data_IF_154591950291
#
_entry.id   IF_154591950291
#
_cell.length_a   1.000
_cell.length_b   1.000
_cell.length_c   1.000
_cell.angle_alpha   90.00
_cell.angle_beta   90.00
_cell.angle_gamma   90.00
#
_symmetry.space_group_name_H-M   'P 1'
#
loop_
_entity.id
_entity.type
_entity.pdbx_description
1 polymer ?
#
# COMPACT_ATOMS: atom_id res chain seq x y z
N UNK A 1 -15.29 10.28 13.58
CA UNK A 1 -14.95 9.30 12.72
C UNK A 1 -13.63 8.59 12.46
N UNK A 2 -12.58 7.89 13.10
CA UNK A 2 -11.47 8.02 12.08
C UNK A 2 -11.18 7.71 10.87
N UNK A 3 -9.99 8.30 10.01
CA UNK A 3 -9.45 7.94 8.61
C UNK A 3 -8.94 6.34 9.00
N UNK A 4 -9.93 5.74 7.45
CA UNK A 4 -9.32 4.62 7.68
C UNK A 4 -8.79 4.30 6.31
N UNK A 5 -7.32 3.46 6.42
CA UNK A 5 -6.33 3.23 5.98
C UNK A 5 -6.71 1.76 5.40
N UNK A 6 -6.52 1.52 3.86
CA UNK A 6 -6.27 -0.29 3.46
C UNK A 6 -5.15 -0.41 2.54
N UNK A 7 -4.07 -1.08 2.63
CA UNK A 7 -3.03 -1.55 1.55
C UNK A 7 -3.24 -3.16 1.19
N UNK A 8 -3.07 -3.16 -0.11
CA UNK A 8 -3.71 -4.88 -0.58
C UNK A 8 -2.74 -5.05 -2.13
N UNK A 9 -1.74 -5.84 -1.92
CA UNK A 9 -1.24 -6.87 -2.95
C UNK A 9 -2.64 -7.41 -3.83
N UNK A 10 -3.06 -6.85 -4.99
CA UNK A 10 -3.94 -7.79 -5.45
C UNK A 10 -3.47 -8.73 -6.52
N UNK A 11 -2.28 -9.08 -6.77
CA UNK A 11 -1.84 -10.36 -7.22
C UNK A 11 -2.37 -10.04 -8.71
N UNK A 12 -2.31 -9.11 -9.69
CA UNK A 12 -2.66 -8.95 -10.54
C UNK A 12 -3.83 -9.82 -10.88
N UNK A 13 -4.35 -10.65 -11.75
CA UNK A 13 -5.51 -11.41 -12.20
C UNK A 13 -5.11 -13.15 -12.43
N UNK A 14 -4.15 -13.06 -11.50
CA UNK A 14 -3.99 -14.35 -11.07
C UNK A 14 -4.85 -15.21 -10.64
N UNK A 15 -5.10 -16.15 -10.54
CA UNK A 15 -5.47 -17.52 -10.06
C UNK A 15 -6.85 -17.38 -10.42
N UNK A 16 -8.22 -17.72 -9.57
CA UNK A 16 -9.60 -17.59 -10.12
C UNK A 16 -9.88 -16.12 -9.80
N UNK A 17 -9.46 -14.86 -10.98
CA UNK A 17 -9.54 -13.35 -10.51
C UNK A 17 -11.14 -13.03 -10.29
N UNK A 18 -12.23 -13.38 -10.75
CA UNK A 18 -13.53 -13.00 -10.76
C UNK A 18 -14.01 -13.74 -9.24
N UNK A 19 -14.08 -14.28 -9.05
CA UNK A 19 -14.28 -15.22 -7.21
C UNK A 19 -13.03 -13.97 -6.23
N UNK A 20 -12.01 -14.16 -6.83
CA UNK A 20 -10.64 -12.98 -5.49
C UNK A 20 -11.78 -11.43 -5.61
N UNK A 21 -11.60 -11.09 -6.88
CA UNK A 21 -12.46 -9.68 -7.08
C UNK A 21 -13.71 -9.22 -6.17
N UNK A 22 -14.77 -10.63 -6.72
CA UNK A 22 -15.60 -10.79 -5.32
C UNK A 22 -15.21 -10.62 -4.07
N UNK A 23 -14.20 -11.41 -3.55
CA UNK A 23 -14.13 -11.69 -1.80
C UNK A 23 -13.63 -10.02 -1.66
N UNK A 24 -12.55 -9.69 -2.43
CA UNK A 24 -11.81 -8.42 -2.22
C UNK A 24 -12.70 -6.99 -2.23
N UNK A 25 -13.91 -7.08 -2.98
CA UNK A 25 -15.30 -6.47 -2.86
C UNK A 25 -16.09 -6.40 -1.22
N UNK A 26 -16.31 -7.45 -1.17
CA UNK A 26 -16.77 -8.27 0.41
C UNK A 26 -15.91 -7.68 1.71
N UNK A 27 -14.54 -8.11 1.51
CA UNK A 27 -14.15 -7.10 2.20
C UNK A 27 -13.96 -5.71 2.48
N UNK A 28 -13.57 -4.60 1.18
CA UNK A 28 -13.80 -3.40 1.13
C UNK A 28 -15.24 -2.94 1.61
N UNK A 29 -15.93 -3.66 1.23
CA UNK A 29 -17.72 -3.16 1.83
C UNK A 29 -17.65 -3.35 3.35
N UNK A 30 -17.46 -4.17 3.68
CA UNK A 30 -16.99 -4.43 5.51
C UNK A 30 -15.69 -3.55 5.97
N UNK A 31 -15.09 -3.35 5.23
CA UNK A 31 -14.06 -2.23 6.14
C UNK A 31 -14.29 -0.59 5.70
N UNK A 32 -15.32 -0.20 4.17
CA UNK A 32 -15.36 0.93 4.15
C UNK A 32 -13.83 1.75 4.06
N UNK A 33 -12.78 1.20 3.55
CA UNK A 33 -12.03 2.27 3.62
C UNK A 33 -11.74 3.31 3.37
N UNK A 34 -11.18 4.72 3.64
CA UNK A 34 -11.23 6.42 3.00
C UNK A 34 -10.53 6.51 2.17
N UNK A 35 -9.32 5.50 2.44
CA UNK A 35 -8.30 5.51 1.76
C UNK A 35 -7.30 4.18 1.20
N UNK A 36 -7.14 3.55 0.13
CA UNK A 36 -6.25 2.17 -0.53
C UNK A 36 -5.65 2.66 -1.33
N UNK A 37 -4.32 2.12 -1.21
CA UNK A 37 -3.68 1.57 -1.74
C UNK A 37 -3.20 -0.09 -2.23
N UNK A 38 -3.36 0.07 -3.96
CA UNK A 38 -3.04 -0.85 -4.26
C UNK A 38 -1.84 -1.77 -5.17
N UNK A 39 -1.01 -2.89 -4.78
CA UNK A 39 -0.31 -2.84 -5.64
C UNK A 39 -0.98 -4.04 -6.74
N UNK A 40 -0.14 -4.47 -7.61
CA UNK A 40 -0.09 -5.28 -8.88
C UNK A 40 -1.19 -5.17 -9.87
N UNK A 41 -2.05 -3.96 -9.14
CA UNK A 41 -3.30 -3.53 -10.00
C UNK A 41 -2.68 -3.26 -12.13
N UNK A 42 -3.51 -4.00 -12.94
CA UNK A 42 -3.40 -4.05 -14.07
C UNK A 42 -4.44 -2.86 -14.88
N UNK A 43 -3.80 -2.07 -16.03
CA UNK A 43 -4.61 -0.96 -16.85
C UNK A 43 -3.77 -2.12 -18.49
N UNK A 44 -4.85 -2.36 -18.89
CA UNK A 44 -4.63 -2.23 -20.51
C UNK A 44 -5.97 -1.34 -21.42
N UNK A 45 -5.60 -1.68 -22.78
CA UNK A 45 -6.74 -0.90 -23.36
C UNK A 45 -7.78 -0.78 -23.28
N UNK A 46 -8.44 0.47 -22.72
CA UNK A 46 -9.88 0.48 -22.13
C UNK A 46 -10.31 -0.41 -20.74
N UNK A 47 -9.31 -0.85 -20.33
CA UNK A 47 -9.85 -1.66 -19.13
C UNK A 47 -8.87 -1.37 -17.90
N UNK A 48 -9.65 -0.84 -16.63
CA UNK A 48 -8.77 -0.45 -15.55
C UNK A 48 -9.46 -1.89 -14.39
N UNK A 49 -8.65 -2.82 -13.89
CA UNK A 49 -8.64 -3.74 -12.97
C UNK A 49 -9.51 -2.84 -11.62
N UNK A 50 -8.46 -2.12 -11.02
CA UNK A 50 -9.02 -1.01 -10.37
C UNK A 50 -10.39 -0.29 -10.10
N UNK A 51 -10.80 0.10 -11.19
CA UNK A 51 -12.14 0.83 -11.70
C UNK A 51 -13.42 -0.03 -11.36
N UNK A 52 -12.96 -1.16 -12.51
CA UNK A 52 -14.12 -2.74 -12.34
C UNK A 52 -13.99 -3.08 -11.02
N UNK A 53 -12.71 -3.44 -10.21
CA UNK A 53 -13.12 -3.76 -8.60
C UNK A 53 -13.84 -2.97 -7.75
N UNK A 54 -14.07 -1.56 -8.22
CA UNK A 54 -14.44 -0.58 -7.21
C UNK A 54 -15.70 0.06 -7.82
N UNK A 55 -16.45 -0.61 -8.81
CA UNK A 55 -17.58 0.21 -9.97
C UNK A 55 -18.80 -0.09 -8.55
N UNK A 56 -19.40 1.16 -8.96
CA UNK A 56 -20.56 2.27 -8.16
C UNK A 56 -20.13 2.78 -6.73
N UNK A 57 -18.54 1.95 -5.90
CA UNK A 57 -18.40 2.55 -4.54
C UNK A 57 -18.09 4.08 -4.18
N UNK A 58 -17.84 4.60 -5.52
CA UNK A 58 -17.86 6.24 -4.87
C UNK A 58 -16.16 6.72 -5.07
N UNK A 59 -15.33 6.06 -5.27
CA UNK A 59 -13.60 6.25 -4.95
C UNK A 59 -13.53 7.10 -6.10
N UNK A 60 -12.27 8.12 -6.25
CA UNK A 60 -11.98 8.87 -6.92
C UNK A 60 -10.23 7.95 -7.48
N UNK A 61 -9.90 7.75 -8.49
CA UNK A 61 -8.75 6.43 -8.47
C UNK A 61 -7.96 7.35 -9.53
N UNK A 62 -6.17 7.11 -9.07
CA UNK A 62 -5.22 7.26 -9.40
C UNK A 62 -4.23 6.27 -9.71
N UNK A 63 -3.48 6.33 -10.74
CA UNK A 63 -3.10 4.97 -11.47
C UNK A 63 -1.30 5.37 -11.97
N UNK A 64 -0.16 4.52 -11.33
CA UNK A 64 1.09 4.24 -12.23
C UNK A 64 1.25 3.52 -12.58
N UNK A 65 1.71 3.39 -13.78
CA UNK A 65 2.52 2.11 -14.25
C UNK A 65 3.59 2.01 -14.05
N UNK A 66 3.85 0.50 -14.12
CA UNK A 66 5.54 0.20 -13.75
C UNK A 66 6.23 -0.90 -14.38
N UNK A 67 5.45 -1.81 -14.59
CA UNK A 67 6.79 -3.32 -15.41
C UNK A 67 5.20 -3.82 -16.87
N UNK A 68 5.43 -4.02 -18.04
CA UNK A 68 4.54 -4.02 -19.04
C UNK A 68 3.85 -5.96 -18.41
N UNK A 69 2.52 -5.69 -18.78
CA UNK A 69 2.14 -7.14 -18.54
C UNK A 69 1.65 -7.96 -19.79
N UNK A 70 1.51 -9.35 -19.87
CA UNK A 70 1.83 -10.11 -20.88
C UNK A 70 1.63 -11.64 -20.04
N UNK A 71 -0.01 -11.86 -20.24
CA UNK A 71 -0.50 -13.42 -20.01
C UNK A 71 -1.29 -14.02 -20.80
N UNK A 72 -1.42 -15.14 -21.36
CA UNK A 72 -1.96 -15.81 -22.21
C UNK A 72 -3.66 -15.72 -21.27
N UNK A 73 -4.84 -15.78 -22.41
CA UNK A 73 -5.73 -15.45 -21.89
C UNK A 73 -6.21 -14.43 -21.08
N UNK A 74 -5.48 -13.42 -20.26
CA UNK A 74 -6.01 -12.32 -19.51
C UNK A 74 -6.46 -11.06 -20.57
N UNK A 75 -7.85 -10.48 -19.80
CA UNK A 75 -8.63 -9.49 -20.71
C UNK A 75 -7.33 -8.22 -20.08
N UNK A 76 -5.97 -8.43 -19.50
CA UNK A 76 -5.44 -6.95 -19.38
C UNK A 76 -3.73 -7.30 -20.14
N UNK A 77 -4.00 -8.39 -20.94
CA UNK A 77 -2.52 -8.37 -21.75
C UNK A 77 -2.30 -7.49 -22.62
N UNK A 78 -1.01 -6.92 -22.82
CA UNK A 78 -0.57 -5.90 -23.28
C UNK A 78 -0.65 -4.56 -22.76
N UNK A 79 -1.14 -4.46 -21.60
CA UNK A 79 -1.21 -3.15 -20.48
C UNK A 79 0.39 -3.23 -19.51
N UNK A 80 -0.27 -3.07 -18.23
CA UNK A 80 1.15 -2.83 -17.46
C UNK A 80 0.50 -2.99 -16.41
N UNK A 81 1.38 -3.59 -15.44
CA UNK A 81 0.85 -4.01 -14.12
C UNK A 81 1.62 -2.79 -13.10
N UNK A 82 0.79 -1.96 -12.16
CA UNK A 82 1.44 -0.91 -11.24
C UNK A 82 0.99 -0.56 -10.37
N UNK A 83 0.92 0.64 -9.84
CA UNK A 83 0.69 0.84 -8.24
C UNK A 83 -1.10 1.57 -8.71
N UNK A 84 -1.86 1.39 -7.89
CA UNK A 84 -3.16 2.75 -7.59
C UNK A 84 -3.79 2.93 -6.54
N UNK A 85 -3.95 3.86 -6.59
CA UNK A 85 -4.59 4.73 -5.30
C UNK A 85 -6.11 4.75 -5.57
N UNK A 86 -7.26 4.51 -4.36
CA UNK A 86 -8.39 4.49 -4.42
C UNK A 86 -9.05 5.66 -3.33
N UNK A 87 -9.40 6.65 -3.85
CA UNK A 87 -9.87 7.72 -2.35
C UNK A 87 -11.80 8.41 -2.07
N UNK A 88 -11.99 7.88 -0.75
CA UNK A 88 -13.33 8.28 -1.32
C UNK A 88 -13.64 10.42 -1.02
N UNK A 89 -12.10 10.79 -1.01
CA UNK A 89 -12.48 12.09 -1.14
C UNK A 89 -11.55 12.51 -2.72
N UNK A 90 -11.65 13.63 -3.53
CA UNK A 90 -11.52 14.33 -4.62
C UNK A 90 -9.85 14.22 -4.42
N UNK A 91 -9.02 13.52 -5.59
CA UNK A 91 -7.94 13.34 -5.80
C UNK A 91 -7.39 14.92 -6.56
N UNK A 92 -7.00 15.75 -5.91
CA UNK A 92 -6.89 16.96 -6.35
C UNK A 92 -5.24 17.28 -7.10
N UNK A 93 -4.49 16.49 -7.02
CA UNK A 93 -3.20 16.11 -7.32
C UNK A 93 -2.77 14.37 -7.43
N UNK A 94 -2.03 14.41 -8.59
CA UNK A 94 -1.32 13.12 -8.42
C UNK A 94 -0.05 13.16 -8.94
N UNK A 95 1.64 12.63 -8.56
CA UNK A 95 2.71 12.81 -8.81
C UNK A 95 3.00 10.92 -8.84
N UNK A 96 3.11 10.22 -10.62
CA UNK A 96 3.88 8.58 -10.22
C UNK A 96 5.21 9.14 -10.37
N UNK A 97 6.80 8.72 -9.62
CA UNK A 97 8.13 7.99 -10.00
C UNK A 97 8.20 6.93 -10.22
N UNK A 98 9.23 6.88 -11.10
CA UNK A 98 10.33 5.64 -11.31
C UNK A 98 11.16 5.67 -10.14
N UNK A 99 11.20 4.15 -9.71
CA UNK A 99 11.45 3.89 -8.66
C UNK A 99 13.45 2.92 -9.79
N UNK A 100 14.11 3.47 -8.64
CA UNK A 100 15.51 2.56 -9.77
C UNK A 100 15.49 0.95 -9.54
N UNK A 101 15.91 0.68 -10.64
CA UNK A 101 15.79 -0.81 -11.24
C UNK A 101 16.82 -1.56 -11.15
N UNK A 102 16.94 -2.62 -11.07
CA UNK A 102 17.95 -3.84 -11.31
C UNK A 102 18.72 -3.92 -12.66
N UNK A 103 18.17 -3.63 -13.42
CA UNK A 103 18.86 -3.66 -14.67
C UNK A 103 17.69 -4.96 -15.78
N UNK A 104 17.45 -6.05 -14.43
CA UNK A 104 16.83 -7.64 -15.41
C UNK A 104 15.37 -6.72 -16.36
N UNK A 105 14.95 -5.77 -16.42
CA UNK A 105 13.68 -5.56 -17.12
C UNK A 105 12.51 -5.20 -15.84
N UNK A 106 12.51 -5.54 -14.71
CA UNK A 106 11.65 -5.23 -13.99
C UNK A 106 11.75 -3.86 -13.41
N UNK A 107 10.48 -3.00 -13.45
CA UNK A 107 9.94 -1.41 -13.02
C UNK A 107 9.00 -1.83 -12.10
N UNK A 108 9.57 -0.95 -11.23
CA UNK A 108 8.75 -0.57 -9.93
C UNK A 108 8.19 1.12 -10.15
N UNK A 109 7.12 1.52 -9.06
CA UNK A 109 7.10 2.92 -9.32
C UNK A 109 6.54 3.22 -8.11
N UNK A 110 6.04 4.59 -7.54
CA UNK A 110 5.32 4.78 -6.49
C UNK A 110 4.28 5.97 -7.35
N UNK A 111 3.32 6.25 -6.34
CA UNK A 111 2.25 6.85 -6.78
C UNK A 111 1.81 7.66 -5.83
N UNK A 112 2.05 8.87 -5.37
CA UNK A 112 1.71 10.22 -4.52
C UNK A 112 0.26 10.55 -5.14
N UNK A 113 -0.46 11.13 -4.20
CA UNK A 113 -1.96 11.57 -4.36
C UNK A 113 -2.38 13.03 -2.91
N UNK A 114 -2.37 14.06 -3.42
CA UNK A 114 -3.11 14.92 -2.78
C UNK A 114 -4.79 14.35 -2.52
N UNK A 115 -5.28 14.21 -1.91
CA UNK A 115 -6.76 14.21 -1.44
C UNK A 115 -7.08 15.56 -0.90
N UNK A 116 -8.65 15.47 -1.79
CA UNK A 116 -9.47 17.14 -0.77
C UNK A 116 -10.36 16.46 0.50
N UNK A 117 -9.78 16.12 1.95
CA UNK A 117 -10.69 15.78 2.48
C UNK A 117 -11.00 16.64 3.67
N UNK A 118 -12.31 16.30 4.33
CA UNK A 118 -12.43 16.73 5.33
C UNK A 118 -11.82 17.80 6.61
N UNK A 119 -10.60 17.15 6.67
CA UNK A 119 -9.12 17.02 7.35
C UNK A 119 -8.29 18.02 6.29
N UNK A 120 -8.57 18.80 5.92
CA UNK A 120 -8.02 19.40 5.15
C UNK A 120 -6.99 18.43 4.06
N UNK A 121 -6.56 18.72 3.26
CA UNK A 121 -5.84 18.07 1.85
C UNK A 121 -4.64 17.17 2.56
N UNK A 122 -5.15 16.09 1.88
CA UNK A 122 -4.14 14.63 2.64
C UNK A 122 -2.79 13.70 1.76
N UNK A 123 -1.55 13.83 1.99
CA UNK A 123 -0.93 13.62 0.96
C UNK A 123 -0.87 11.83 1.41
N UNK A 124 -1.12 10.83 0.48
CA UNK A 124 -1.14 9.69 0.66
C UNK A 124 -0.46 8.98 -0.72
N UNK A 125 0.86 8.14 -0.12
CA UNK A 125 1.85 7.57 -1.41
C UNK A 125 1.72 6.13 -0.83
N UNK A 126 1.55 5.23 -2.33
CA UNK A 126 1.04 4.00 -2.66
C UNK A 126 2.41 3.41 -3.19
N UNK A 127 3.09 2.31 -2.88
CA UNK A 127 4.53 1.53 -3.66
C UNK A 127 4.33 0.27 -3.39
N UNK A 128 5.53 0.00 -4.50
CA UNK A 128 5.65 -1.54 -4.56
C UNK A 128 7.47 -2.02 -4.79
N UNK A 129 7.98 -2.09 -3.56
CA UNK A 129 9.51 -2.36 -4.21
C UNK A 129 9.61 -3.74 -5.12
N UNK A 130 10.62 -3.85 -5.45
CA UNK A 130 11.46 -5.21 -5.92
C UNK A 130 11.31 -6.36 -4.36
N UNK A 131 10.80 -7.68 -5.53
CA UNK A 131 10.29 -8.57 -4.73
C UNK A 131 11.54 -9.92 -4.47
N UNK A 132 12.53 -9.70 -5.39
CA UNK A 132 13.89 -10.95 -5.38
C UNK A 132 14.53 -10.31 -4.09
N UNK A 133 14.26 -11.15 -3.31
CA UNK A 133 15.33 -11.81 -2.03
C UNK A 133 16.77 -11.18 -2.61
N UNK A 134 17.95 -11.04 -3.22
CA UNK A 134 19.15 -10.67 -3.39
C UNK A 134 19.30 -9.85 -3.97
N UNK A 135 18.26 -8.47 -4.08
CA UNK A 135 18.03 -7.15 -4.90
C UNK A 135 17.89 -6.20 -3.17
N UNK A 136 18.12 -6.40 -2.13
CA UNK A 136 18.52 -5.38 -0.83
C UNK A 136 18.71 -4.05 -1.22
N UNK A 137 20.14 -3.74 -2.06
CA UNK A 137 20.57 -2.73 -2.32
C UNK A 137 19.62 -1.87 -3.38
N UNK A 138 19.03 -2.69 -4.59
CA UNK A 138 17.78 -2.04 -5.06
C UNK A 138 16.69 -1.60 -4.47
N UNK A 139 16.24 -2.30 -3.29
CA UNK A 139 15.03 -1.88 -2.09
C UNK A 139 15.47 -0.90 -1.75
N UNK A 140 16.89 -0.50 -1.05
CA UNK A 140 17.53 0.51 -0.50
C UNK A 140 17.35 2.03 -1.21
N UNK A 141 17.88 1.86 -2.15
CA UNK A 141 17.50 3.19 -3.32
C UNK A 141 16.12 3.13 -4.07
N UNK A 142 15.58 2.30 -3.91
CA UNK A 142 13.79 2.83 -4.22
C UNK A 142 13.11 3.37 -2.80
N UNK A 143 13.22 2.84 -1.87
CA UNK A 143 12.49 3.23 -0.49
C UNK A 143 13.30 4.62 -0.06
N UNK A 144 14.38 5.02 -0.62
CA UNK A 144 15.21 6.20 -0.72
C UNK A 144 14.33 7.14 -1.74
N UNK A 145 14.12 7.01 -2.71
CA UNK A 145 13.46 7.49 -3.79
C UNK A 145 12.10 7.78 -3.60
N UNK A 146 10.96 6.93 -2.83
CA UNK A 146 9.71 6.90 -1.67
C UNK A 146 9.84 7.44 -1.49
N UNK A 147 10.35 7.58 -0.17
CA UNK A 147 10.82 8.57 0.98
C UNK A 147 11.18 10.48 0.54
N UNK A 148 11.97 10.32 -0.42
CA UNK A 148 11.64 11.46 -1.30
C UNK A 148 10.59 12.18 -2.07
N UNK A 149 9.62 11.49 -2.24
CA UNK A 149 8.81 11.59 -2.79
C UNK A 149 7.65 12.20 -1.68
N UNK A 150 7.52 11.27 -0.75
CA UNK A 150 6.53 11.56 0.58
C UNK A 150 7.09 12.63 1.29
N UNK A 151 7.83 13.09 1.27
CA UNK A 151 8.79 14.46 1.63
C UNK A 151 8.32 15.31 1.17
N UNK A 152 8.63 15.42 0.07
CA UNK A 152 8.49 16.56 -1.25
C UNK A 152 7.02 16.57 -1.07
N UNK A 153 5.96 15.88 -0.91
CA UNK A 153 4.84 16.02 -1.53
C UNK A 153 3.77 16.10 0.15
N UNK A 154 4.61 16.27 1.18
CA UNK A 154 4.24 16.50 2.56
C UNK A 154 3.96 17.93 3.24
N UNK A 155 1.95 18.12 3.18
CA UNK A 155 1.47 19.04 4.21
C UNK A 155 1.96 20.05 4.73
N UNK A 156 2.58 21.09 4.58
CA UNK A 156 2.90 21.84 5.91
C UNK A 156 2.13 22.19 6.67
N UNK A 157 1.95 21.65 7.82
CA UNK A 157 1.12 21.82 8.83
C UNK A 157 -0.58 21.00 8.37
N UNK A 158 -0.47 20.63 8.08
CA UNK A 158 -1.72 19.29 7.32
C UNK A 158 -1.81 18.39 8.01
N UNK A 159 -2.10 17.30 7.80
CA UNK A 159 -2.38 15.74 7.92
C UNK A 159 -1.48 15.10 8.06
N UNK A 160 -0.86 14.25 8.86
CA UNK A 160 0.68 13.68 8.64
C UNK A 160 0.35 13.05 7.57
N UNK A 161 1.56 12.67 6.18
CA UNK A 161 1.91 11.99 5.34
C UNK A 161 1.46 10.34 5.58
N UNK A 162 1.09 9.42 4.49
CA UNK A 162 0.74 7.94 4.79
C UNK A 162 1.57 7.56 3.81
N UNK A 163 2.14 6.72 3.76
CA UNK A 163 2.59 5.57 2.69
C UNK A 163 2.54 4.47 3.12
N UNK A 164 2.51 3.54 1.83
CA UNK A 164 1.48 2.25 1.87
C UNK A 164 1.93 1.12 0.94
N UNK A 165 2.14 0.14 0.82
CA UNK A 165 2.34 -0.93 -0.31
C UNK A 165 3.14 -1.99 0.41
N UNK A 166 3.32 -2.89 -0.66
CA UNK A 166 4.18 -3.95 -0.70
C UNK A 166 5.34 -3.34 -0.54
N UNK A 167 6.61 -3.60 0.56
CA UNK A 167 7.84 -3.14 0.63
C UNK A 167 8.58 -4.26 0.60
N UNK A 168 8.48 -5.89 0.41
CA UNK A 168 9.02 -7.17 -0.15
C UNK A 168 10.34 -7.10 0.85
N UNK A 169 10.14 -6.63 2.17
CA UNK A 169 11.20 -6.64 3.38
C UNK A 169 10.41 -6.72 4.41
N UNK A 170 10.98 -7.20 5.12
CA UNK A 170 10.93 -7.50 6.55
C UNK A 170 11.21 -6.72 7.26
N UNK A 171 10.80 -6.17 8.56
CA UNK A 171 11.10 -4.74 9.63
C UNK A 171 12.35 -5.07 9.84
N UNK A 172 13.30 -6.07 9.76
CA UNK A 172 14.59 -6.17 10.05
C UNK A 172 15.51 -5.66 9.23
N UNK A 173 14.97 -5.71 7.87
CA UNK A 173 15.62 -5.32 6.68
C UNK A 173 16.46 -3.80 6.61
N UNK A 174 17.18 -3.30 6.35
CA UNK A 174 17.89 -1.64 5.75
C UNK A 174 16.76 -1.00 5.82
N UNK A 175 16.06 -1.23 4.60
CA UNK A 175 15.24 -1.00 3.93
C UNK A 175 13.85 0.05 4.87
N UNK A 176 13.42 -0.89 6.03
CA UNK A 176 12.12 -0.88 6.69
C UNK A 176 12.79 0.08 7.64
N UNK A 177 14.04 -0.06 8.53
CA UNK A 177 14.56 0.14 9.36
C UNK A 177 14.87 1.25 9.07
N UNK A 178 15.54 1.74 7.52
CA UNK A 178 15.67 3.65 7.34
C UNK A 178 13.93 4.41 7.47
N UNK A 179 13.32 3.67 7.13
CA UNK A 179 11.67 4.09 6.83
C UNK A 179 11.40 4.77 8.48
N UNK A 180 11.92 3.39 9.34
CA UNK A 180 11.65 4.22 10.71
C UNK A 180 12.09 4.84 11.84
N UNK A 181 13.55 5.14 10.76
CA UNK A 181 14.11 6.36 11.57
C UNK A 181 15.49 5.22 12.44
N UNK A 182 15.57 3.52 12.33
CA UNK A 182 16.36 3.41 13.19
C UNK A 182 17.57 3.08 11.98
N UNK A 183 17.69 3.09 10.84
CA UNK A 183 19.11 3.26 10.08
C UNK A 183 19.15 4.10 9.13
N UNK A 184 20.72 4.89 9.49
CA UNK A 184 20.90 5.73 8.22
C UNK A 184 21.17 5.12 6.85
N UNK A 185 20.77 5.42 5.49
CA UNK A 185 20.86 5.16 4.11
C UNK A 185 21.81 6.23 3.54
N UNK A 186 23.19 5.67 3.13
CA UNK A 186 23.84 7.23 2.12
C UNK A 186 23.88 8.10 3.09
N UNK A 187 24.09 8.15 3.94
CA UNK A 187 24.27 9.51 5.23
C UNK A 187 23.05 9.89 5.60
N UNK A 188 21.58 9.85 5.04
CA UNK A 188 20.65 10.08 4.80
C UNK A 188 19.61 9.45 6.20
N UNK A 189 18.52 10.48 6.70
CA UNK A 189 17.57 9.41 7.75
C UNK A 189 16.34 10.24 7.58
N UNK A 190 15.06 8.97 7.85
CA UNK A 190 13.85 9.44 7.49
C UNK A 190 13.27 9.40 8.85
N UNK A 191 12.18 9.56 9.49
CA UNK A 191 11.43 8.90 10.04
C UNK A 191 9.71 8.94 9.98
N UNK A 192 9.22 7.58 10.22
CA UNK A 192 7.71 7.66 9.98
C UNK A 192 7.38 6.44 10.86
N UNK A 193 6.17 6.48 11.70
CA UNK A 193 5.72 5.64 12.03
C UNK A 193 5.58 4.58 11.76
N UNK A 194 5.47 3.00 11.61
CA UNK A 194 5.30 1.79 11.59
C UNK A 194 3.81 1.69 12.25
N UNK A 195 2.80 1.44 11.13
CA UNK A 195 1.30 1.43 11.99
C UNK A 195 1.03 -0.02 12.86
N UNK A 196 1.46 -1.28 12.31
CA UNK A 196 1.93 -2.23 13.23
C UNK A 196 2.66 -2.30 14.63
N UNK A 197 3.84 -1.65 13.90
CA UNK A 197 4.39 -2.00 15.38
C UNK A 197 4.12 -0.93 16.33
N UNK A 198 3.47 0.55 15.84
CA UNK A 198 2.75 1.25 17.07
C UNK A 198 1.01 0.57 17.85
N UNK A 199 0.64 0.09 16.96
CA UNK A 199 -0.49 -0.52 17.54
C UNK A 199 -0.91 -1.78 17.14
N UNK A 200 -0.69 -2.45 16.07
CA UNK A 200 -1.21 -3.88 16.30
C UNK A 200 -0.53 -4.85 17.34
N UNK A 201 -1.25 -6.34 16.66
CA UNK A 201 -0.96 -7.35 17.87
C UNK A 201 -0.39 -8.65 17.46
N UNK A 202 0.32 -9.28 17.71
CA UNK A 202 1.09 -10.60 17.09
C UNK A 202 1.78 -9.68 15.91
N UNK A 203 2.53 -11.30 15.47
CA UNK A 203 3.48 -11.11 14.20
C UNK A 203 3.19 -10.16 13.03
N UNK A 204 2.20 -9.89 12.61
CA UNK A 204 1.60 -9.06 11.38
C UNK A 204 1.69 -9.90 9.88
N UNK A 205 1.59 -11.10 9.94
CA UNK A 205 2.25 -11.77 9.00
C UNK A 205 1.35 -11.65 7.67
N UNK A 206 1.77 -11.20 6.99
CA UNK A 206 1.04 -10.55 5.37
C UNK A 206 1.47 -11.34 4.30
N UNK A 207 3.07 -12.29 4.43
CA UNK A 207 2.42 -12.98 3.18
C UNK A 207 2.62 -14.17 3.90
N UNK A 208 1.80 -15.39 3.40
CA UNK A 208 1.39 -16.38 5.15
C UNK A 208 1.19 -17.84 3.77
N UNK A 209 2.38 -19.32 4.22
CA UNK A 209 2.05 -20.21 3.83
C UNK A 209 0.57 -20.92 4.07
N UNK A 210 0.08 -20.53 5.33
CA UNK A 210 -1.41 -20.97 5.71
C UNK A 210 -2.41 -20.35 3.78
N UNK A 211 -1.85 -19.49 3.21
CA UNK A 211 -2.36 -19.08 2.02
C UNK A 211 -1.80 -19.83 1.07
N UNK A 212 -2.89 -20.95 0.19
CA UNK A 212 -2.03 -21.85 -1.02
C UNK A 212 -1.96 -21.01 -1.91
N UNK A 213 -1.82 -19.63 -2.10
CA UNK A 213 -1.76 -18.99 -3.82
C UNK A 213 -0.06 -18.39 -3.04
N UNK A 214 0.17 -17.64 -1.70
CA UNK A 214 1.52 -17.88 -1.34
C UNK A 214 2.24 -19.10 -0.93
N UNK A 215 2.08 -20.12 -0.36
CA UNK A 215 3.17 -21.35 0.04
C UNK A 215 3.22 -21.93 -1.47
N UNK A 216 2.54 -21.75 -2.59
CA UNK A 216 3.27 -22.38 -3.71
C UNK A 216 4.64 -21.56 -4.37
N UNK A 217 5.39 -20.67 -3.92
CA UNK A 217 6.00 -20.13 -3.68
C UNK A 217 7.48 -20.74 -3.00
N UNK A 218 7.10 -21.35 -1.96
CA UNK A 218 8.02 -21.87 -1.00
C UNK A 218 9.17 -21.00 0.09
N UNK A 219 7.93 -19.75 0.07
CA UNK A 219 8.73 -18.75 0.93
C UNK A 219 8.32 -18.92 2.08
N UNK A 220 9.11 -18.27 3.18
CA UNK A 220 8.97 -18.54 4.76
C UNK A 220 7.65 -17.45 4.60
N UNK A 221 6.86 -17.52 6.25
CA UNK A 221 6.05 -16.50 6.32
C UNK A 221 6.70 -15.14 7.02
N UNK A 222 6.06 -13.89 6.07
CA UNK A 222 6.54 -12.69 6.31
C UNK A 222 5.71 -11.54 6.28
N UNK A 223 6.35 -10.57 7.33
CA UNK A 223 5.46 -8.87 7.15
C UNK A 223 6.12 -8.15 6.13
N UNK A 224 5.72 -8.38 4.83
CA UNK A 224 6.06 -7.20 3.94
C UNK A 224 5.00 -6.37 3.26
N UNK A 225 3.85 -5.98 3.43
CA UNK A 225 2.78 -4.60 3.47
C UNK A 225 2.46 -4.05 4.91
N UNK A 226 2.89 -2.76 4.46
CA UNK A 226 2.76 -1.87 5.45
C UNK A 226 2.22 -0.76 5.07
N UNK A 227 1.72 -0.13 6.49
CA UNK A 227 1.31 1.47 6.55
C UNK A 227 2.09 2.19 7.35
N UNK A 228 2.63 3.34 7.32
CA UNK A 228 3.79 3.85 7.59
C UNK A 228 2.83 5.47 7.52
N UNK A 229 2.89 6.33 8.61
CA UNK A 229 2.85 7.41 9.18
C UNK A 229 3.63 8.48 9.22
N UNK A 230 3.61 9.81 8.52
CA UNK A 230 4.31 10.63 10.04
C UNK A 230 3.80 10.80 11.18
N UNK A 231 4.69 11.72 12.26
CA UNK A 231 4.45 11.35 13.23
C UNK A 231 3.04 12.93 13.49
N UNK A 232 2.08 12.29 14.43
CA UNK A 232 0.74 13.00 14.88
C UNK A 232 1.14 14.39 15.09
N UNK A 233 -0.23 14.94 14.85
CA UNK A 233 0.01 16.87 15.17
C UNK A 233 -0.26 16.57 16.66
N UNK A 234 0.24 17.38 17.01
CA UNK A 234 0.33 18.39 18.76
C UNK A 234 -1.72 17.86 19.27
N UNK A 235 -2.13 18.67 18.52
CA UNK A 235 -3.69 17.88 18.38
C UNK A 235 -4.03 16.81 18.50
N UNK A 236 -2.76 15.90 18.51
CA UNK A 236 -3.49 14.46 18.36
C UNK A 236 -4.06 13.88 17.01
N UNK A 237 -4.42 14.69 16.12
CA UNK A 237 -4.76 14.27 14.34
C UNK A 237 -3.51 13.75 13.99
N UNK A 238 -4.37 12.16 13.50
CA UNK A 238 -2.99 11.43 12.70
C UNK A 238 -2.14 10.45 13.84
N UNK A 239 -2.98 10.28 15.06
CA UNK A 239 -2.73 8.94 16.11
C UNK A 239 -3.09 7.71 15.77
N UNK A 240 -2.46 6.96 15.19
CA UNK A 240 -2.51 5.58 14.90
C UNK A 240 -3.50 5.34 15.95
N UNK A 241 -4.56 4.11 15.99
CA UNK A 241 -5.64 3.96 16.68
C UNK A 241 -6.07 2.63 16.47
N UNK A 242 -5.77 1.66 15.86
CA UNK A 242 -5.55 0.55 15.59
C UNK A 242 -4.75 0.38 14.00
N UNK A 243 -4.60 -1.34 14.51
CA UNK A 243 -3.83 -1.51 12.67
C UNK A 243 -4.32 -3.10 12.99
N UNK A 244 -4.35 -3.82 11.74
CA UNK A 244 -4.89 -5.15 11.73
C UNK A 244 -4.26 -5.27 10.49
N UNK A 245 -4.36 -7.13 10.38
CA UNK A 245 -4.30 -7.84 9.53
C UNK A 245 -5.38 -8.10 8.27
N UNK A 246 -5.73 -7.79 7.10
CA UNK A 246 -7.05 -8.08 7.01
C UNK A 246 -7.11 -8.98 5.58
N UNK A 247 -8.22 -9.32 5.29
CA UNK A 247 -8.16 -9.92 3.67
C UNK A 247 -7.36 -11.07 4.19
N UNK A 248 -7.41 -12.16 4.74
CA UNK A 248 -6.31 -12.85 5.14
C UNK A 248 -7.21 -14.60 5.53
N UNK A 249 -8.80 -13.98 5.37
CA UNK A 249 -9.77 -15.24 5.27
C UNK A 249 -10.42 -15.79 3.79
N UNK A 250 -10.09 -17.22 3.75
CA UNK A 250 -10.94 -18.22 2.83
C UNK A 250 -12.43 -18.22 2.88
N UNK A 251 -12.92 -17.95 1.69
CA UNK A 251 -14.83 -18.86 1.65
C UNK A 251 -14.32 -19.50 0.55
N UNK A 252 -15.11 -20.83 0.63
CA UNK A 252 -14.85 -21.67 -0.32
C UNK A 252 -13.55 -22.07 -1.31
N UNK A 253 -12.47 -22.05 -0.32
CA UNK A 253 -11.22 -22.29 -0.73
C UNK A 253 -10.92 -21.25 -1.55
N UNK A 254 -11.16 -19.94 -1.51
CA UNK A 254 -11.28 -18.71 -2.66
C UNK A 254 -10.37 -17.59 -1.38
N UNK A 255 -9.23 -17.27 -1.51
CA UNK A 255 -8.60 -16.28 -0.81
C UNK A 255 -8.85 -14.66 -1.77
N UNK A 256 -8.31 -13.40 -1.36
CA UNK A 256 -8.53 -12.22 -1.91
C UNK A 256 -7.52 -12.60 -2.73
N UNK A 257 -6.37 -12.45 -2.37
CA UNK A 257 -5.41 -12.51 -2.58
C UNK A 257 -4.50 -13.31 -2.44
N UNK A 258 -2.51 -13.39 -2.97
CA UNK A 258 -1.72 -14.59 -2.21
C UNK A 258 -1.03 -13.54 -1.01
N UNK A 259 -1.16 -12.17 -1.26
CA UNK A 259 -0.94 -11.90 -0.03
C UNK A 259 -2.25 -11.45 1.41
N UNK A 260 -2.25 -11.53 2.14
CA UNK A 260 -2.96 -10.38 3.50
C UNK A 260 -3.00 -8.56 3.32
N UNK A 261 -3.80 -8.02 3.36
CA UNK A 261 -3.82 -6.34 3.67
C UNK A 261 -3.38 -6.07 4.89
N UNK A 262 -3.57 -4.79 5.11
CA UNK A 262 -3.04 -4.27 6.15
C UNK A 262 -4.27 -2.84 6.31
N UNK A 263 -5.05 -2.49 7.26
CA UNK A 263 -5.74 -1.64 7.70
C UNK A 263 -5.02 -0.77 8.90
N UNK A 264 -5.92 -0.39 8.73
CA UNK A 264 -5.45 0.90 10.09
C UNK A 264 -6.26 2.20 10.21
N UNK A 265 -6.88 2.60 11.74
CA UNK A 265 -7.12 3.93 11.30
C UNK A 265 -6.59 5.06 12.17
N UNK A 266 -6.43 6.13 11.73
CA UNK A 266 -6.06 7.11 12.12
C UNK A 266 -7.08 8.45 12.93
N UNK A 267 -6.71 8.85 14.02
CA UNK A 267 -7.16 9.94 14.67
C UNK A 267 -7.79 11.23 13.68
N UNK A 268 -9.03 11.22 13.54
CA UNK A 268 -9.08 12.68 12.59
C UNK A 268 -9.23 14.11 13.45
N UNK A 269 -10.20 14.02 14.83
CA UNK A 269 -10.47 14.83 15.63
C UNK A 269 -9.03 15.10 16.47
N UNK A 270 -9.03 16.31 16.67
CA UNK A 270 -8.23 16.75 18.15
C UNK A 270 -8.25 16.35 19.11
N UNK A 271 -8.05 15.85 19.97
CA UNK A 271 -7.73 15.37 21.80
C UNK A 271 -8.27 16.18 22.12
N UNK A 272 -9.88 15.95 23.07
CA UNK A 272 -10.26 16.76 23.64
C UNK A 272 -9.15 17.76 24.96
N UNK A 273 -9.04 18.99 24.89
CA UNK A 273 -8.73 19.80 25.82
C UNK A 273 -8.13 18.53 27.39
N UNK A 274 -7.24 18.80 27.75
CA UNK A 274 -7.01 18.10 29.18
C UNK A 274 -8.21 19.47 30.14
N UNK A 275 -9.06 18.75 30.66
CA UNK A 275 -9.98 19.53 31.50
C UNK A 275 -8.64 19.79 32.55
#
# INVERSE_FOLDING_TARGET
MPLSVLTLNLWNDAGPWPERARRIRESIDQLDPDLIGFQEALRADGRDQVAELLEGRGYHLAYAPATPFWREGSPFSHGEFGNAVASRFPVLESEAVRLPDSGDGEKRSALSVTADSPLGPLSFTCTHLNWKFRHGEVRERQVQTVCDLVLRRRLRGGFPSILVGDFNAEPESAEIRYVTGLQSLGGRSVAFLDAWRTVGTGDGITWSNQNPYARANLEPDRRIDYIFTGFPMRSGAGQLLDCRVVCNDEKNEIWPSDHFGVYAELRSEPLAPDL
#
